data_IF_039323119310
#
_entry.id   IF_039323119310
#
_cell.length_a   1.000
_cell.length_b   1.000
_cell.length_c   1.000
_cell.angle_alpha   90.00
_cell.angle_beta   90.00
_cell.angle_gamma   90.00
#
_symmetry.space_group_name_H-M   'P 1'
#
loop_
_entity.id
_entity.type
_entity.pdbx_description
1 polymer ?
#
# COMPACT_ATOMS: atom_id res chain seq x y z
N UNK A 1 1.97 -49.35 -34.33
CA UNK A 1 1.90 -49.42 -32.83
C UNK A 1 3.40 -48.70 -32.47
N UNK A 2 3.38 -47.24 -32.41
CA UNK A 2 4.52 -46.29 -32.46
C UNK A 2 3.74 -45.02 -31.40
N UNK A 3 2.55 -45.53 -30.42
CA UNK A 3 2.17 -44.19 -29.78
C UNK A 3 1.61 -44.13 -28.09
N UNK A 4 2.87 -44.94 -27.65
CA UNK A 4 2.97 -45.50 -26.46
C UNK A 4 4.39 -44.48 -25.70
N UNK A 5 4.58 -44.19 -26.28
CA UNK A 5 6.21 -43.55 -25.44
C UNK A 5 6.03 -41.89 -25.17
N UNK A 6 5.09 -41.23 -25.73
CA UNK A 6 5.12 -39.98 -25.40
C UNK A 6 4.40 -39.33 -24.15
N UNK A 7 3.94 -40.39 -23.29
CA UNK A 7 2.85 -40.52 -22.78
C UNK A 7 3.31 -40.06 -21.03
N UNK A 8 5.04 -40.49 -21.29
CA UNK A 8 5.68 -40.78 -19.61
C UNK A 8 6.94 -38.93 -19.59
N UNK A 9 6.75 -38.54 -20.24
CA UNK A 9 7.15 -37.18 -20.06
C UNK A 9 6.28 -36.13 -20.20
N UNK A 10 5.24 -36.48 -20.12
CA UNK A 10 3.90 -34.90 -19.73
C UNK A 10 3.32 -34.79 -18.74
N UNK A 11 3.78 -35.63 -17.55
CA UNK A 11 2.55 -35.43 -15.94
C UNK A 11 3.66 -34.04 -15.19
N UNK A 12 5.05 -33.77 -15.60
CA UNK A 12 5.48 -32.98 -14.85
C UNK A 12 5.32 -31.75 -14.97
N UNK A 13 5.36 -31.25 -16.68
CA UNK A 13 5.30 -29.91 -17.37
C UNK A 13 3.58 -29.53 -17.32
N UNK A 14 2.86 -30.98 -17.14
CA UNK A 14 1.28 -30.10 -16.97
C UNK A 14 0.78 -29.79 -15.76
N UNK A 15 1.39 -30.59 -14.80
CA UNK A 15 1.28 -29.83 -12.96
C UNK A 15 1.88 -28.83 -12.65
N UNK A 16 3.12 -28.23 -13.39
CA UNK A 16 3.88 -27.11 -12.96
C UNK A 16 3.19 -25.72 -13.96
N UNK A 17 2.25 -26.24 -15.25
CA UNK A 17 0.92 -25.51 -16.01
C UNK A 17 0.29 -25.05 -14.79
N UNK A 18 -0.51 -25.73 -13.81
CA UNK A 18 -1.65 -25.93 -12.76
C UNK A 18 -1.33 -25.07 -12.44
N UNK A 19 -0.34 -24.92 -11.32
CA UNK A 19 0.24 -24.31 -10.35
C UNK A 19 0.53 -23.02 -10.92
N UNK A 20 0.99 -22.95 -11.91
CA UNK A 20 1.63 -21.33 -12.35
C UNK A 20 -0.18 -20.41 -12.42
N UNK A 21 -0.77 -21.37 -13.18
CA UNK A 21 -2.19 -20.85 -13.37
C UNK A 21 -3.01 -20.27 -12.02
N UNK A 22 -2.57 -21.06 -10.72
CA UNK A 22 -3.26 -20.93 -9.68
C UNK A 22 -2.23 -20.09 -9.19
N UNK A 23 -1.05 -19.80 -8.93
CA UNK A 23 -0.55 -18.80 -8.68
C UNK A 23 -0.54 -17.27 -8.80
N UNK A 24 -1.00 -17.35 -10.69
CA UNK A 24 -1.13 -16.25 -11.50
C UNK A 24 -2.66 -15.48 -10.90
N UNK A 25 -3.75 -16.76 -10.55
CA UNK A 25 -4.87 -15.66 -9.93
C UNK A 25 -5.10 -15.67 -8.42
N UNK A 26 -4.03 -16.64 -8.03
CA UNK A 26 -4.12 -16.15 -6.08
C UNK A 26 -3.36 -14.38 -6.19
N UNK A 27 -2.40 -14.12 -7.48
CA UNK A 27 -1.95 -12.84 -7.76
C UNK A 27 -2.75 -11.51 -7.80
N UNK A 28 -3.59 -12.07 -8.86
CA UNK A 28 -4.42 -10.85 -9.51
C UNK A 28 -5.19 -10.63 -8.40
N UNK A 29 -5.91 -11.71 -7.68
CA UNK A 29 -6.90 -10.85 -6.15
C UNK A 29 -6.02 -10.54 -5.47
N UNK A 30 -5.14 -10.30 -4.85
CA UNK A 30 -3.85 -10.00 -4.35
C UNK A 30 -3.50 -8.67 -4.29
N UNK A 31 -2.61 -8.63 -6.16
CA UNK A 31 -2.65 -7.00 -6.07
C UNK A 31 -3.93 -6.41 -6.78
N UNK A 32 -5.16 -6.57 -7.03
CA UNK A 32 -6.52 -5.45 -6.81
C UNK A 32 -6.56 -5.36 -5.37
N UNK A 33 -6.30 -6.35 -4.21
CA UNK A 33 -6.98 -6.13 -3.34
C UNK A 33 -5.82 -4.85 -2.50
N UNK A 34 -4.40 -5.11 -2.70
CA UNK A 34 -2.99 -4.31 -2.69
C UNK A 34 -3.35 -2.68 -3.07
N UNK A 35 -3.72 -3.02 -4.47
CA UNK A 35 -4.04 -1.05 -5.20
C UNK A 35 -5.13 -0.61 -4.29
N UNK A 36 -6.36 -1.60 -4.07
CA UNK A 36 -7.32 -0.66 -3.07
C UNK A 36 -7.13 -0.39 -1.77
N UNK A 37 -5.92 -0.66 -1.72
CA UNK A 37 -5.27 0.11 0.11
C UNK A 37 -5.37 1.78 -0.32
N UNK A 38 -4.58 2.41 -1.71
CA UNK A 38 -4.55 3.29 -1.71
C UNK A 38 -5.77 4.72 -1.59
N UNK A 39 -6.69 3.75 -2.09
CA UNK A 39 -8.43 4.79 -1.80
C UNK A 39 -8.25 5.10 -0.90
N UNK A 40 -7.64 4.61 0.46
CA UNK A 40 -7.74 5.13 1.39
C UNK A 40 -7.66 5.95 1.85
N UNK A 41 -6.27 6.33 1.61
CA UNK A 41 -5.74 7.62 1.85
C UNK A 41 -6.64 8.47 1.47
N UNK A 42 -6.88 8.80 0.21
CA UNK A 42 -8.00 10.13 -0.05
C UNK A 42 -9.08 10.49 0.51
N UNK A 43 -9.48 9.50 1.25
CA UNK A 43 -11.09 9.22 1.54
C UNK A 43 -10.58 9.71 3.30
N UNK A 44 -9.56 10.62 3.69
CA UNK A 44 -9.11 11.15 5.18
C UNK A 44 -10.35 11.51 5.34
N UNK A 45 -11.40 11.51 5.07
CA UNK A 45 -12.92 11.66 6.46
C UNK A 45 -13.45 10.70 6.79
N UNK A 46 -13.25 9.86 8.02
CA UNK A 46 -14.06 9.66 9.13
C UNK A 46 -14.16 10.74 10.18
N UNK A 47 -14.82 10.68 10.62
CA UNK A 47 -15.90 12.22 11.48
C UNK A 47 -15.28 11.67 12.98
N UNK A 48 -14.12 10.55 13.09
CA UNK A 48 -13.77 10.02 14.38
C UNK A 48 -12.36 10.25 14.93
N UNK A 49 -11.90 11.34 14.66
CA UNK A 49 -11.00 12.26 14.94
C UNK A 49 -9.07 10.83 15.81
N UNK A 50 -9.66 10.15 14.87
CA UNK A 50 -8.62 8.78 15.01
C UNK A 50 -7.63 8.82 13.92
N UNK A 51 -6.43 8.82 13.86
CA UNK A 51 -5.52 8.44 12.54
C UNK A 51 -5.89 7.71 12.33
N UNK A 52 -6.30 7.05 10.98
CA UNK A 52 -6.36 6.53 10.16
C UNK A 52 -5.23 5.52 9.60
N UNK A 53 -4.61 5.36 10.46
CA UNK A 53 -3.07 4.87 10.08
C UNK A 53 -3.74 3.21 10.86
N UNK A 54 -4.88 2.60 9.90
CA UNK A 54 -5.22 1.40 9.50
C UNK A 54 -4.60 0.61 9.20
N UNK A 55 -3.63 0.34 9.73
CA UNK A 55 -2.64 -1.29 9.64
C UNK A 55 -1.25 -0.90 8.15
N UNK A 56 -0.66 -0.07 8.87
CA UNK A 56 1.01 -0.09 7.98
C UNK A 56 1.39 -1.49 8.33
N UNK A 57 0.92 -2.47 9.32
CA UNK A 57 1.26 -3.92 9.33
C UNK A 57 0.91 -4.71 8.11
N UNK A 58 -0.82 -4.22 7.94
CA UNK A 58 -1.54 -5.09 6.87
C UNK A 58 -1.05 -5.06 5.53
N UNK A 59 -0.43 -3.91 5.48
CA UNK A 59 0.62 -3.61 4.22
C UNK A 59 1.80 -4.10 3.83
N UNK A 60 2.70 -3.82 4.90
CA UNK A 60 3.57 -4.82 4.77
C UNK A 60 3.36 -6.36 4.53
N UNK A 61 2.70 -6.61 5.18
CA UNK A 61 1.91 -8.11 5.13
C UNK A 61 1.91 -8.53 3.96
N UNK A 62 1.05 -7.88 3.38
CA UNK A 62 0.22 -8.02 1.80
C UNK A 62 1.58 -7.61 0.42
N UNK A 63 2.22 -7.11 1.07
CA UNK A 63 3.38 -6.86 0.34
C UNK A 63 4.59 -8.37 0.43
N UNK A 64 4.60 -8.94 1.31
CA UNK A 64 5.40 -10.03 1.78
C UNK A 64 4.96 -11.25 1.19
N UNK A 65 3.57 -11.20 1.11
CA UNK A 65 2.74 -12.08 0.59
C UNK A 65 2.37 -11.93 -1.03
N UNK A 66 2.46 -11.12 -1.60
CA UNK A 66 3.00 -10.71 -2.90
C UNK A 66 4.01 -11.43 -3.55
N UNK A 67 5.33 -10.55 -2.85
CA UNK A 67 6.57 -10.96 -3.13
C UNK A 67 7.03 -12.59 -3.15
N UNK A 68 6.15 -13.00 -1.86
CA UNK A 68 6.57 -14.90 -1.53
C UNK A 68 5.98 -15.62 -3.04
N UNK A 69 4.93 -14.80 -3.88
CA UNK A 69 3.66 -15.61 -4.83
C UNK A 69 4.72 -15.38 -6.37
N UNK A 70 5.15 -13.99 -6.26
CA UNK A 70 6.22 -14.07 -7.36
C UNK A 70 7.46 -14.50 -7.17
N UNK A 71 7.98 -15.09 -6.05
CA UNK A 71 8.79 -15.69 -6.20
C UNK A 71 8.53 -17.16 -6.51
N UNK A 72 7.38 -17.83 -5.81
CA UNK A 72 7.00 -19.16 -6.16
C UNK A 72 6.68 -19.51 -7.44
N UNK A 73 6.03 -18.13 -8.39
CA UNK A 73 6.03 -18.36 -9.64
C UNK A 73 7.05 -17.78 -10.55
N UNK A 74 8.24 -17.80 -10.40
CA UNK A 74 9.38 -17.60 -11.02
C UNK A 74 10.00 -19.38 -10.85
N UNK A 75 9.83 -19.67 -9.23
CA UNK A 75 10.29 -21.07 -9.66
C UNK A 75 9.82 -22.21 -9.90
N UNK A 76 7.87 -21.75 -10.06
CA UNK A 76 7.56 -22.94 -11.37
C UNK A 76 8.03 -22.47 -12.96
N UNK A 77 8.41 -21.12 -13.08
CA UNK A 77 8.79 -20.76 -14.29
C UNK A 77 10.16 -21.34 -14.71
N UNK A 78 11.15 -21.55 -13.54
CA UNK A 78 12.40 -22.48 -13.75
C UNK A 78 12.19 -23.76 -14.10
N UNK A 79 11.47 -24.13 -12.77
CA UNK A 79 11.25 -25.51 -13.18
C UNK A 79 10.24 -25.91 -14.74
N UNK A 80 9.47 -25.29 -15.01
CA UNK A 80 9.03 -25.03 -16.08
C UNK A 80 9.68 -25.63 -17.65
N UNK A 81 10.76 -24.39 -17.45
CA UNK A 81 12.14 -24.00 -18.09
C UNK A 81 12.84 -25.40 -18.53
N UNK A 82 13.01 -26.14 -17.23
CA UNK A 82 14.14 -27.35 -17.30
C UNK A 82 13.43 -28.24 -17.78
N UNK A 83 12.32 -28.73 -17.83
CA UNK A 83 11.30 -29.62 -17.89
C UNK A 83 10.90 -29.26 -19.98
N UNK A 84 11.11 -28.42 -20.29
CA UNK A 84 11.39 -27.70 -21.94
C UNK A 84 12.26 -28.26 -22.44
N UNK A 85 13.84 -27.72 -21.54
CA UNK A 85 15.00 -28.30 -22.14
C UNK A 85 15.69 -29.55 -22.06
N UNK A 86 14.55 -30.45 -21.31
CA UNK A 86 14.90 -31.95 -20.79
C UNK A 86 14.13 -32.68 -22.09
N UNK A 87 13.14 -32.24 -22.26
CA UNK A 87 12.00 -32.91 -23.82
C UNK A 87 12.35 -32.04 -25.10
N UNK A 88 13.10 -32.70 -25.51
CA UNK A 88 13.70 -32.61 -26.91
C UNK A 88 13.48 -31.24 -27.95
N UNK A 89 13.67 -30.35 -27.89
CA UNK A 89 13.04 -29.10 -28.61
C UNK A 89 11.77 -29.37 -28.78
N UNK A 90 10.69 -29.52 -28.23
CA UNK A 90 9.60 -28.80 -28.01
C UNK A 90 8.90 -28.02 -28.13
N UNK A 91 9.08 -27.03 -29.49
CA UNK A 91 8.51 -25.53 -29.78
C UNK A 91 7.26 -24.98 -28.84
N UNK A 92 6.76 -25.93 -28.75
CA UNK A 92 5.47 -25.30 -28.41
C UNK A 92 5.17 -25.31 -26.48
N UNK A 93 6.17 -26.46 -26.09
CA UNK A 93 6.20 -26.06 -24.81
C UNK A 93 7.38 -24.51 -24.32
N UNK A 94 8.50 -24.85 -25.70
CA UNK A 94 9.33 -23.35 -25.39
C UNK A 94 8.11 -22.11 -25.30
N UNK A 95 7.54 -22.06 -26.32
CA UNK A 95 6.51 -20.96 -26.65
C UNK A 95 5.72 -20.73 -24.80
N UNK A 96 4.92 -21.62 -24.15
CA UNK A 96 4.23 -21.59 -23.36
C UNK A 96 5.47 -21.26 -22.46
N UNK A 97 6.23 -21.84 -22.21
CA UNK A 97 7.22 -21.24 -20.89
C UNK A 97 7.66 -19.81 -21.27
N UNK A 98 7.63 -19.01 -22.68
CA UNK A 98 7.78 -17.94 -22.38
C UNK A 98 6.66 -16.89 -22.20
N UNK A 99 5.56 -17.26 -22.75
CA UNK A 99 4.69 -16.91 -21.88
C UNK A 99 4.42 -16.86 -20.36
N UNK A 100 4.47 -17.55 -19.99
CA UNK A 100 4.54 -17.70 -18.30
C UNK A 100 6.05 -16.87 -17.74
N UNK A 101 6.89 -16.58 -18.60
CA UNK A 101 7.69 -15.30 -18.36
C UNK A 101 7.32 -13.89 -18.66
N UNK A 102 6.93 -13.62 -19.76
CA UNK A 102 5.83 -12.22 -19.86
C UNK A 102 5.18 -12.02 -19.07
N UNK A 103 3.98 -13.37 -18.76
CA UNK A 103 3.52 -12.80 -17.36
C UNK A 103 3.87 -12.42 -15.94
N UNK A 104 5.00 -13.15 -15.70
CA UNK A 104 5.72 -12.98 -14.51
C UNK A 104 6.07 -11.50 -14.70
N UNK A 105 6.42 -11.11 -15.41
CA UNK A 105 7.09 -10.08 -15.80
C UNK A 105 6.03 -8.94 -15.97
N UNK A 106 5.02 -8.64 -16.12
CA UNK A 106 3.97 -7.94 -15.79
C UNK A 106 3.59 -8.13 -14.78
N UNK A 107 3.24 -8.90 -14.07
CA UNK A 107 2.67 -8.88 -12.36
C UNK A 107 3.89 -8.35 -11.83
N UNK A 108 5.36 -8.58 -11.99
CA UNK A 108 6.30 -8.20 -11.47
C UNK A 108 6.34 -5.96 -11.43
N UNK A 109 6.12 -6.02 -12.44
CA UNK A 109 6.04 -4.63 -12.88
C UNK A 109 4.43 -3.63 -12.24
N UNK A 110 3.62 -4.51 -12.54
CA UNK A 110 2.30 -4.20 -12.05
C UNK A 110 2.17 -4.00 -10.41
N UNK A 111 3.14 -4.77 -10.02
CA UNK A 111 2.89 -4.72 -8.21
C UNK A 111 4.06 -3.33 -8.03
N UNK A 112 5.24 -3.01 -8.89
CA UNK A 112 6.18 -2.37 -8.59
C UNK A 112 5.60 -0.95 -8.65
N UNK A 113 4.99 -0.76 -9.66
CA UNK A 113 4.09 0.56 -10.07
C UNK A 113 2.80 0.75 -8.85
N UNK A 114 2.35 -0.09 -8.77
CA UNK A 114 0.90 -0.06 -7.49
C UNK A 114 2.05 0.15 -6.17
N UNK A 115 2.74 -0.15 -5.55
CA UNK A 115 3.83 -0.19 -4.40
C UNK A 115 4.31 1.63 -4.54
N UNK A 116 5.00 1.81 -5.74
CA UNK A 116 5.22 3.15 -5.76
C UNK A 116 4.54 4.05 -5.61
N UNK A 117 2.82 4.24 -5.99
CA UNK A 117 1.80 5.12 -6.01
C UNK A 117 1.54 4.57 -4.52
N UNK A 118 1.19 3.70 -3.77
CA UNK A 118 0.92 3.73 -2.32
C UNK A 118 1.90 4.32 -1.71
N UNK A 119 3.08 4.68 -1.89
CA UNK A 119 4.16 5.08 -1.39
C UNK A 119 4.16 6.85 -1.50
N UNK A 120 3.88 7.50 -2.82
CA UNK A 120 3.69 8.50 -3.29
C UNK A 120 2.57 8.97 -2.11
N UNK A 121 1.40 8.46 -2.69
CA UNK A 121 -0.33 8.67 -1.95
C UNK A 121 0.03 9.04 -0.78
N UNK A 122 0.92 7.83 0.52
CA UNK A 122 1.56 7.92 1.92
C UNK A 122 2.25 9.22 2.16
N UNK A 123 3.18 9.39 1.41
CA UNK A 123 4.22 10.48 1.58
C UNK A 123 3.16 12.17 1.79
N UNK A 124 1.79 11.96 0.51
CA UNK A 124 1.29 13.03 0.45
C UNK A 124 0.48 13.15 1.80
N UNK A 125 -0.25 12.23 2.04
CA UNK A 125 -0.88 12.10 3.48
C UNK A 125 -0.08 12.32 4.36
N UNK A 126 1.16 12.03 5.03
CA UNK A 126 1.72 12.55 6.21
C UNK A 126 2.40 14.21 5.40
N UNK A 127 2.63 14.93 4.96
CA UNK A 127 2.83 16.04 4.33
C UNK A 127 1.88 16.95 5.22
N UNK A 128 0.27 16.72 4.41
CA UNK A 128 -0.75 16.72 4.92
C UNK A 128 -1.11 17.16 6.33
N UNK A 129 -0.67 16.25 7.11
CA UNK A 129 -1.04 15.77 8.68
C UNK A 129 0.21 16.52 9.10
N UNK A 130 1.17 16.63 8.71
CA UNK A 130 2.02 17.37 9.49
C UNK A 130 1.82 19.28 9.27
N UNK A 131 0.99 19.30 8.25
CA UNK A 131 0.69 21.28 7.98
C UNK A 131 -0.65 21.13 8.42
N UNK A 132 -1.29 20.37 8.80
CA UNK A 132 -2.82 20.45 9.65
C UNK A 132 -2.29 20.59 10.95
N UNK A 133 -1.35 19.79 11.84
CA UNK A 133 -0.70 19.62 12.97
C UNK A 133 -0.54 21.49 13.29
N UNK A 134 0.63 22.19 12.09
CA UNK A 134 1.35 23.08 12.68
C UNK A 134 0.26 24.28 12.64
N UNK A 135 -1.24 23.97 11.61
CA UNK A 135 -2.22 25.27 11.40
C UNK A 135 -2.90 25.09 12.88
N UNK A 136 -2.96 24.00 13.16
CA UNK A 136 -3.90 24.06 14.98
C UNK A 136 -3.25 24.32 15.74
N UNK A 137 -2.08 24.38 15.51
CA UNK A 137 -0.66 24.83 16.92
C UNK A 137 -0.74 26.28 16.90
N UNK A 138 -0.53 26.67 15.67
CA UNK A 138 -0.78 27.87 15.53
C UNK A 138 -2.20 28.75 15.52
N UNK A 139 -3.12 28.03 15.57
CA UNK A 139 -4.65 28.45 16.23
C UNK A 139 -5.08 28.31 17.51
N UNK A 140 -4.05 27.32 18.38
CA UNK A 140 -4.30 27.54 19.76
C UNK A 140 -3.03 28.46 20.37
N UNK A 141 -2.22 28.68 19.59
CA UNK A 141 -1.31 30.03 19.97
C UNK A 141 -1.71 31.62 19.57
N UNK A 142 -2.44 31.60 19.11
CA UNK A 142 -3.51 32.52 19.04
C UNK A 142 -4.96 32.67 19.58
N UNK A 143 -5.05 32.28 19.83
CA UNK A 143 -6.67 31.59 20.51
C UNK A 143 -5.93 32.00 22.38
N UNK A 144 -4.66 31.37 23.10
CA UNK A 144 -4.31 32.00 24.12
C UNK A 144 -3.75 33.31 24.35
N UNK A 145 -3.02 34.05 23.49
CA UNK A 145 -2.54 35.33 23.31
C UNK A 145 -3.65 36.08 23.30
N UNK A 146 -4.95 35.66 22.33
CA UNK A 146 -6.05 36.76 22.75
C UNK A 146 -7.05 36.07 23.93
N UNK A 147 -6.87 35.13 24.78
CA UNK A 147 -7.75 35.20 26.12
C UNK A 147 -6.34 35.96 27.25
N UNK A 148 -5.76 36.05 26.70
CA UNK A 148 -4.43 36.67 27.82
C UNK A 148 -4.66 38.61 28.00
N UNK A 149 -4.16 38.90 26.07
CA UNK A 149 -5.25 40.25 26.47
C UNK A 149 -6.20 40.70 26.93
N UNK A 150 -7.35 39.58 26.67
CA UNK A 150 -8.85 39.81 27.63
C UNK A 150 -8.78 39.72 29.12
N UNK A 151 -8.22 38.80 29.59
CA UNK A 151 -7.76 38.65 30.82
C UNK A 151 -7.08 40.19 31.47
N UNK A 152 -5.96 40.61 30.73
CA UNK A 152 -4.91 41.79 31.27
C UNK A 152 -5.89 43.22 30.99
N UNK A 153 -7.00 42.70 30.51
CA UNK A 153 -7.58 44.02 29.86
C UNK A 153 -8.69 44.23 30.91
N UNK A 154 -9.19 42.77 31.33
CA UNK A 154 -10.64 42.75 32.54
C UNK A 154 -9.42 43.29 33.77
N UNK A 155 -8.46 42.57 34.30
CA UNK A 155 -7.92 43.08 35.57
C UNK A 155 -7.12 44.65 35.38
N UNK A 156 -7.15 45.06 34.60
CA UNK A 156 -6.78 46.97 34.41
C UNK A 156 -7.97 47.36 34.72
N UNK A 157 -8.89 47.01 34.11
CA UNK A 157 -10.40 47.67 34.38
C UNK A 157 -11.08 47.45 35.68
N UNK A 158 -11.05 46.28 36.54
CA UNK A 158 -10.76 46.13 38.28
C UNK A 158 -10.05 47.46 38.80
N UNK A 159 -8.74 47.37 38.49
CA UNK A 159 -8.50 48.34 38.74
C UNK A 159 -8.22 49.69 38.95
N UNK A 160 -8.56 49.96 37.86
CA UNK A 160 -9.07 51.70 37.54
C UNK A 160 -10.71 51.76 38.11
N UNK A 161 -11.57 51.16 38.18
CA UNK A 161 -12.70 50.76 38.97
C UNK A 161 -12.48 51.62 40.23
N UNK A 162 -11.63 50.64 40.96
CA UNK A 162 -11.08 50.76 42.62
C UNK A 162 -10.61 51.66 42.41
N UNK A 163 -9.49 51.91 41.98
CA UNK A 163 -9.20 53.31 42.06
C UNK A 163 -10.66 54.91 41.83
N UNK A 164 -11.44 54.60 41.12
CA UNK A 164 -12.19 55.55 40.87
C UNK A 164 -13.08 56.00 41.99
N UNK A 165 -13.51 54.46 42.33
CA UNK A 165 -14.29 54.23 43.77
C UNK A 165 -13.67 55.17 45.12
N UNK A 166 -12.26 55.05 45.20
CA UNK A 166 -11.41 55.21 46.29
C UNK A 166 -11.29 56.97 46.00
N UNK A 167 -11.16 57.59 44.83
CA UNK A 167 -11.23 58.94 44.39
C UNK A 167 -13.18 59.52 44.72
N UNK A 168 -13.72 59.20 44.77
CA UNK A 168 -15.24 59.49 44.85
C UNK A 168 -15.80 58.90 46.31
N UNK A 169 -14.41 59.01 47.37
CA UNK A 169 -15.04 58.89 48.83
C UNK A 169 -14.64 59.76 49.51
#
# INVERSE_FOLDING_TARGET
>A
MGDSILEIQEPGWEELRKEAMKIEGDLDVKLSSYAKLGTRFNSGYTDDGSPTLGSEGSWKSMETEIHSLLEKLLDINDAMSQCAASASANSSISQKVARHRDILHEYTQEFRRTKGNLNSMREHAELLNSVRDDISESKARKHLVACLLECIYCVKGLRFMGALIILMR
#
